data_IF_841373224126
#
_entry.id   IF_841373224126
#
_cell.length_a   1.000
_cell.length_b   1.000
_cell.length_c   1.000
_cell.angle_alpha   90.00
_cell.angle_beta   90.00
_cell.angle_gamma   90.00
#
_symmetry.space_group_name_H-M   'P 1'
#
loop_
_entity.id
_entity.type
_entity.pdbx_description
1 polymer ?
#
# COMPACT_ATOMS: atom_id res chain seq x y z
N UNK A 1 -18.69 -29.74 33.22
CA UNK A 1 -18.35 -28.40 32.61
C UNK A 1 -17.83 -28.52 31.91
N UNK A 2 -17.96 -28.06 30.61
CA UNK A 2 -17.06 -28.34 29.32
C UNK A 2 -16.13 -27.48 29.52
N UNK A 3 -14.89 -27.74 29.52
CA UNK A 3 -13.84 -26.54 29.23
C UNK A 3 -14.24 -25.60 28.13
N UNK A 4 -14.06 -24.31 28.65
CA UNK A 4 -14.33 -23.40 27.66
C UNK A 4 -12.97 -23.21 26.39
N UNK A 5 -13.40 -23.63 24.94
CA UNK A 5 -12.98 -23.92 23.61
C UNK A 5 -11.60 -23.03 23.96
N UNK A 6 -10.06 -22.85 23.94
CA UNK A 6 -9.53 -22.03 23.68
C UNK A 6 -9.38 -20.83 22.85
N UNK A 7 -9.01 -19.65 23.26
CA UNK A 7 -9.50 -18.29 22.89
C UNK A 7 -9.15 -18.47 21.26
N UNK A 8 -8.02 -19.08 20.82
CA UNK A 8 -7.85 -19.42 19.36
C UNK A 8 -8.54 -20.07 18.45
N UNK A 9 -10.13 -20.28 19.08
CA UNK A 9 -11.08 -21.16 18.11
C UNK A 9 -11.99 -19.84 18.36
N UNK A 10 -12.36 -19.01 18.71
CA UNK A 10 -13.27 -17.94 18.49
C UNK A 10 -13.08 -16.92 17.79
N UNK A 11 -13.68 -17.56 16.52
CA UNK A 11 -13.31 -16.02 15.03
C UNK A 11 -14.02 -14.72 15.91
N UNK A 12 -13.78 -13.39 15.54
CA UNK A 12 -13.80 -12.22 15.67
C UNK A 12 -15.79 -12.15 15.10
N UNK A 13 -16.49 -11.30 15.85
CA UNK A 13 -17.70 -11.40 16.11
C UNK A 13 -17.90 -10.12 14.58
N UNK A 14 -18.81 -10.39 13.86
CA UNK A 14 -18.94 -9.68 12.88
C UNK A 14 -20.29 -9.34 12.45
N UNK A 15 -20.75 -8.47 12.24
CA UNK A 15 -22.48 -8.21 12.12
C UNK A 15 -22.34 -7.24 10.82
N UNK A 16 -23.25 -7.46 10.34
CA UNK A 16 -23.31 -7.19 8.34
C UNK A 16 -25.00 -6.32 8.73
N UNK A 17 -24.87 -4.75 8.08
CA UNK A 17 -25.93 -3.70 7.83
C UNK A 17 -25.76 -3.40 6.32
N UNK A 18 -26.71 -3.36 5.71
CA UNK A 18 -26.78 -2.47 4.68
C UNK A 18 -28.25 -1.34 4.25
N UNK A 19 -27.70 -0.02 4.42
CA UNK A 19 -28.58 1.41 3.73
C UNK A 19 -29.15 0.80 2.64
N UNK A 20 -30.45 1.45 2.37
CA UNK A 20 -31.46 1.30 1.47
C UNK A 20 -30.93 2.41 0.34
N UNK A 21 -29.28 3.11 0.90
CA UNK A 21 -28.17 4.16 -0.29
C UNK A 21 -27.25 2.93 -0.92
N UNK A 22 -27.12 1.66 -0.32
CA UNK A 22 -26.25 0.84 -0.71
C UNK A 22 -24.82 0.54 0.06
N UNK A 23 -24.97 2.04 0.88
CA UNK A 23 -23.83 1.87 2.40
C UNK A 23 -23.64 0.42 2.90
N UNK A 24 -22.38 -0.81 2.91
CA UNK A 24 -22.59 -1.82 4.00
C UNK A 24 -21.87 -1.05 5.14
N UNK A 25 -22.35 -1.90 6.28
CA UNK A 25 -21.98 -1.21 7.41
C UNK A 25 -21.39 -2.65 7.93
N UNK A 26 -20.07 -2.88 8.58
CA UNK A 26 -19.78 -3.51 9.23
C UNK A 26 -18.70 -3.78 10.55
N UNK A 27 -19.89 -4.49 11.80
CA UNK A 27 -20.02 -3.57 13.19
C UNK A 27 -18.82 -5.21 13.33
N UNK A 28 -17.85 -4.88 15.21
CA UNK A 28 -17.06 -5.90 15.31
C UNK A 28 -17.21 -5.23 16.93
N UNK A 29 -17.79 -6.03 18.04
CA UNK A 29 -17.94 -5.30 19.31
C UNK A 29 -16.69 -5.80 20.04
N UNK A 30 -15.82 -4.98 20.69
CA UNK A 30 -14.64 -5.21 21.53
C UNK A 30 -14.99 -4.41 22.89
N UNK A 31 -15.20 -4.70 24.09
CA UNK A 31 -15.28 -3.78 25.15
C UNK A 31 -14.03 -3.87 25.71
N UNK A 32 -12.80 -4.59 25.69
CA UNK A 32 -11.46 -4.09 26.46
C UNK A 32 -10.83 -3.20 26.75
N UNK A 33 -11.62 -2.07 26.04
CA UNK A 33 -11.11 -0.64 26.58
C UNK A 33 -12.33 0.27 25.79
N UNK A 34 -12.27 1.63 26.24
CA UNK A 34 -13.40 2.76 25.68
C UNK A 34 -12.68 3.12 24.80
N UNK A 35 -12.64 2.87 23.45
CA UNK A 35 -12.11 3.20 22.16
C UNK A 35 -12.88 2.82 21.08
N UNK A 36 -13.24 3.20 20.53
CA UNK A 36 -13.99 2.72 19.33
C UNK A 36 -12.95 3.12 17.66
N UNK A 37 -12.92 2.40 16.40
CA UNK A 37 -12.28 2.68 15.40
C UNK A 37 -13.58 2.94 14.29
N UNK A 38 -13.61 3.79 13.94
CA UNK A 38 -14.51 4.21 12.39
C UNK A 38 -13.68 4.01 11.14
N UNK A 39 -13.93 3.13 9.78
CA UNK A 39 -12.98 3.08 9.08
C UNK A 39 -13.80 3.25 7.63
N UNK A 40 -13.42 3.84 6.58
CA UNK A 40 -14.44 4.21 5.41
C UNK A 40 -13.41 3.69 4.29
N UNK A 41 -13.68 2.59 3.89
CA UNK A 41 -13.18 2.24 2.55
C UNK A 41 -14.02 2.53 1.37
N UNK A 42 -13.20 3.69 0.28
CA UNK A 42 -13.68 3.63 -1.15
C UNK A 42 -13.56 2.47 -2.30
N UNK A 43 -14.09 1.61 -2.85
CA UNK A 43 -13.37 1.09 -3.81
C UNK A 43 -13.03 1.94 -4.85
N UNK A 44 -11.64 2.69 -4.76
CA UNK A 44 -11.11 3.31 -5.34
C UNK A 44 -10.30 3.80 -5.18
N UNK A 45 -8.82 3.68 -5.74
CA UNK A 45 -7.38 3.82 -6.07
C UNK A 45 -7.16 4.15 -7.30
N UNK A 46 -5.43 4.44 -7.02
CA UNK A 46 -4.65 4.40 -8.45
C UNK A 46 -4.99 3.42 -9.79
N UNK A 47 -5.37 2.68 -9.77
CA UNK A 47 -5.73 1.21 -10.65
C UNK A 47 -7.34 2.13 -11.04
N UNK A 48 -7.93 3.06 -10.88
CA UNK A 48 -9.16 3.49 -11.44
C UNK A 48 -8.66 4.71 -12.31
N UNK A 49 -7.42 5.23 -12.44
CA UNK A 49 -7.04 6.68 -13.34
C UNK A 49 -7.40 5.96 -14.31
N UNK A 50 -6.98 7.40 -15.28
CA UNK A 50 -6.75 7.21 -16.78
C UNK A 50 -5.30 7.59 -17.42
N UNK A 51 -4.65 7.05 -17.80
CA UNK A 51 -3.53 7.61 -18.47
C UNK A 51 -3.58 9.21 -18.86
N UNK A 52 -2.38 9.67 -18.36
CA UNK A 52 -2.57 11.64 -18.13
C UNK A 52 -3.51 11.91 -17.31
N UNK A 53 -3.60 11.42 -15.94
CA UNK A 53 -4.42 11.90 -14.96
C UNK A 53 -4.30 11.16 -14.18
N UNK A 54 -2.94 10.35 -14.22
CA UNK A 54 -2.50 9.32 -12.67
C UNK A 54 -2.15 10.35 -11.40
N UNK A 55 -2.73 10.02 -9.93
CA UNK A 55 -2.23 10.57 -8.86
C UNK A 55 -3.75 11.64 -8.53
N UNK A 56 -4.43 11.58 -9.25
CA UNK A 56 -5.50 11.61 -9.00
C UNK A 56 -6.13 11.28 -7.46
N UNK A 57 -6.68 9.89 -7.51
CA UNK A 57 -6.71 9.09 -6.25
C UNK A 57 -5.84 9.75 -5.25
N UNK A 58 -4.67 9.90 -5.07
CA UNK A 58 -3.62 10.21 -3.73
C UNK A 58 -4.14 11.71 -3.46
N UNK A 59 -4.08 12.64 -4.87
CA UNK A 59 -4.53 14.24 -4.50
C UNK A 59 -6.02 14.10 -3.79
N UNK A 60 -6.69 13.07 -4.18
CA UNK A 60 -7.82 12.81 -3.45
C UNK A 60 -8.02 12.54 -2.43
N UNK A 61 -7.24 12.34 -1.38
CA UNK A 61 -7.06 11.55 -0.06
C UNK A 61 -6.88 13.22 0.38
N UNK A 62 -5.99 14.04 -0.06
CA UNK A 62 -5.83 15.18 0.69
C UNK A 62 -6.73 15.95 0.41
N UNK A 63 -7.55 15.89 -0.48
CA UNK A 63 -8.65 17.12 -1.06
C UNK A 63 -9.76 16.68 0.26
N UNK A 64 -10.11 15.42 0.64
CA UNK A 64 -10.66 15.25 1.58
C UNK A 64 -10.89 15.71 2.53
N UNK A 65 -9.79 16.13 3.24
CA UNK A 65 -9.47 17.41 4.45
C UNK A 65 -9.37 18.32 4.31
N UNK A 66 -9.82 19.24 3.27
CA UNK A 66 -9.80 20.73 3.52
C UNK A 66 -11.48 21.19 3.31
N UNK A 67 -12.38 20.31 4.39
CA UNK A 67 -13.60 21.07 4.64
C UNK A 67 -14.37 20.20 3.81
N UNK A 68 -15.57 20.93 4.05
CA UNK A 68 -16.84 20.04 3.90
C UNK A 68 -17.80 21.47 3.66
N UNK A 69 -19.33 21.25 3.74
CA UNK A 69 -20.35 22.18 3.64
C UNK A 69 -20.43 22.81 5.62
N UNK A 70 -20.07 21.87 6.24
CA UNK A 70 -20.48 22.44 7.55
C UNK A 70 -19.00 21.75 8.69
N UNK A 71 -17.87 21.75 7.70
CA UNK A 71 -16.45 21.45 8.45
C UNK A 71 -15.60 22.48 7.69
N UNK A 72 -15.09 23.19 8.29
CA UNK A 72 -13.65 24.15 7.98
C UNK A 72 -12.64 23.37 7.36
N UNK A 73 -11.53 23.64 6.49
CA UNK A 73 -10.67 23.25 6.17
C UNK A 73 -9.65 22.95 7.01
N UNK A 74 -9.07 21.98 7.44
CA UNK A 74 -8.06 21.20 8.56
C UNK A 74 -9.55 20.79 10.25
N UNK A 75 -10.83 21.24 9.46
CA UNK A 75 -11.46 20.93 11.02
C UNK A 75 -11.79 19.50 11.17
N UNK A 76 -11.20 18.56 10.39
CA UNK A 76 -11.38 17.07 10.98
C UNK A 76 -10.38 16.78 11.77
N UNK A 77 -9.39 17.55 11.58
CA UNK A 77 -7.90 17.47 12.80
C UNK A 77 -8.29 17.97 13.80
N UNK A 78 -8.96 19.32 13.90
CA UNK A 78 -8.80 20.08 14.89
C UNK A 78 -10.18 19.17 15.81
N UNK A 79 -11.25 18.64 15.29
CA UNK A 79 -12.29 18.40 15.95
C UNK A 79 -11.90 16.54 16.31
N UNK A 80 -11.55 15.94 15.62
CA UNK A 80 -10.99 14.52 16.19
C UNK A 80 -9.65 14.43 17.54
N UNK A 81 -8.69 15.64 17.12
CA UNK A 81 -8.01 15.44 18.07
C UNK A 81 -8.53 15.87 19.16
N UNK A 82 -8.73 17.10 18.88
CA UNK A 82 -9.75 17.89 20.00
C UNK A 82 -10.44 16.99 21.20
N UNK A 83 -11.58 16.38 20.46
CA UNK A 83 -11.97 14.86 20.98
C UNK A 83 -10.88 13.94 21.49
N UNK A 84 -9.64 14.08 22.33
CA UNK A 84 -9.18 13.05 21.65
C UNK A 84 -8.55 11.60 21.11
N UNK A 85 -9.36 12.03 20.17
CA UNK A 85 -9.51 10.85 18.83
C UNK A 85 -7.69 11.16 18.02
N UNK A 86 -7.41 10.13 17.58
CA UNK A 86 -6.49 10.14 15.60
C UNK A 86 -7.35 10.02 14.40
N UNK A 87 -6.53 10.39 13.58
CA UNK A 87 -6.86 10.26 11.91
C UNK A 87 -6.55 10.25 10.85
N UNK A 88 -6.42 9.25 9.98
CA UNK A 88 -5.80 9.26 8.64
C UNK A 88 -6.29 9.10 7.31
N UNK A 89 -5.37 9.20 6.03
CA UNK A 89 -6.25 8.38 5.08
C UNK A 89 -5.02 7.86 4.59
N UNK A 90 -5.44 6.85 3.51
CA UNK A 90 -4.33 6.33 2.85
C UNK A 90 -5.20 5.87 1.76
N UNK A 91 -4.06 6.20 0.25
CA UNK A 91 -3.78 5.41 -0.77
C UNK A 91 -3.53 4.31 -0.95
N UNK A 92 -3.88 3.36 -2.48
CA UNK A 92 -3.13 2.33 -2.90
C UNK A 92 -3.82 2.22 -3.70
N UNK A 93 -3.01 1.03 -4.68
CA UNK A 93 -3.79 0.88 -6.35
C UNK A 93 -4.93 0.61 -5.97
N UNK A 94 -5.94 -0.44 -4.89
CA UNK A 94 -7.26 -0.79 -5.13
C UNK A 94 -8.27 0.24 -4.57
N UNK A 95 -7.73 1.31 -3.50
CA UNK A 95 -8.50 1.72 -2.48
C UNK A 95 -8.06 3.20 -2.28
N UNK A 96 -8.97 3.66 -1.93
CA UNK A 96 -8.43 5.04 -0.38
C UNK A 96 -9.73 4.70 0.67
N UNK A 97 -9.08 4.87 1.94
CA UNK A 97 -9.63 4.61 2.74
C UNK A 97 -9.17 5.86 3.84
N UNK A 98 -10.46 6.40 4.71
CA UNK A 98 -10.08 7.18 5.93
C UNK A 98 -10.29 6.84 7.28
N UNK A 99 -9.87 6.92 8.34
CA UNK A 99 -9.97 6.09 9.93
C UNK A 99 -9.58 7.31 10.59
N UNK A 100 -10.64 6.99 11.99
CA UNK A 100 -10.29 7.28 13.19
C UNK A 100 -10.42 6.51 13.98
N UNK A 101 -9.45 6.52 15.34
CA UNK A 101 -10.05 6.35 16.67
C UNK A 101 -10.16 7.18 17.80
N UNK A 102 -11.50 6.84 18.26
CA UNK A 102 -12.12 7.84 19.33
C UNK A 102 -11.98 7.36 20.72
N UNK A 103 -12.28 7.66 21.72
CA UNK A 103 -12.78 7.56 22.76
C UNK A 103 -14.14 6.95 22.47
N UNK A 104 -14.95 5.72 22.90
CA UNK A 104 -16.16 5.36 22.59
C UNK A 104 -17.13 6.45 22.85
N UNK A 105 -16.99 7.26 23.71
CA UNK A 105 -18.68 8.48 23.54
C UNK A 105 -17.74 9.18 23.00
N UNK A 106 -17.75 9.06 21.79
CA UNK A 106 -17.15 10.15 20.65
C UNK A 106 -17.14 9.60 19.09
N UNK A 107 -18.01 8.79 19.37
CA UNK A 107 -17.77 7.80 18.11
C UNK A 107 -19.06 8.39 17.11
N UNK A 108 -20.49 9.00 17.60
CA UNK A 108 -21.00 10.08 16.78
C UNK A 108 -20.77 10.91 16.28
N UNK A 109 -19.35 11.88 16.54
CA UNK A 109 -18.33 12.70 16.37
C UNK A 109 -18.14 12.12 14.65
N UNK A 110 -16.80 11.35 15.12
CA UNK A 110 -16.49 10.30 13.39
C UNK A 110 -17.68 9.98 12.64
N UNK A 111 -18.43 9.48 12.97
CA UNK A 111 -19.61 8.94 11.90
C UNK A 111 -20.25 10.03 11.25
N UNK A 112 -20.48 11.20 11.65
CA UNK A 112 -21.03 12.55 11.35
C UNK A 112 -19.95 13.44 10.20
N UNK A 113 -18.50 13.26 10.93
CA UNK A 113 -17.65 13.72 10.00
C UNK A 113 -17.57 12.88 8.95
N UNK A 114 -17.67 11.83 8.89
CA UNK A 114 -17.32 10.84 7.58
C UNK A 114 -18.39 11.34 6.73
N UNK A 115 -19.84 10.91 7.24
CA UNK A 115 -21.22 11.15 6.55
C UNK A 115 -20.60 12.92 5.80
N UNK A 116 -20.41 14.00 6.38
CA UNK A 116 -20.79 15.28 6.50
C UNK A 116 -19.33 15.57 4.65
N UNK A 117 -18.25 14.79 5.04
CA UNK A 117 -17.20 14.70 3.90
C UNK A 117 -17.77 13.70 2.71
N UNK A 118 -18.26 12.90 2.98
CA UNK A 118 -19.10 12.37 1.87
C UNK A 118 -20.12 12.75 1.09
N UNK A 119 -21.04 13.36 1.80
CA UNK A 119 -22.10 14.04 1.65
C UNK A 119 -21.97 15.60 0.52
N UNK A 120 -20.86 16.16 1.07
CA UNK A 120 -20.96 17.81 1.08
C UNK A 120 -19.49 18.41 0.77
N UNK A 121 -18.47 17.34 0.64
CA UNK A 121 -17.33 17.87 0.22
C UNK A 121 -17.20 18.55 -0.80
N UNK A 122 -18.07 18.62 -2.09
CA UNK A 122 -18.00 19.49 -3.29
C UNK A 122 -18.28 20.56 -2.92
N UNK A 123 -18.86 20.84 -1.34
CA UNK A 123 -19.28 22.55 -1.31
C UNK A 123 -18.13 23.64 -1.14
N UNK A 124 -17.17 22.75 -0.70
CA UNK A 124 -16.10 23.10 -0.21
C UNK A 124 -14.60 23.20 -1.32
N UNK A 125 -14.85 22.51 -1.94
CA UNK A 125 -13.49 21.98 -3.20
C UNK A 125 -14.04 23.42 -4.34
N UNK A 126 -13.04 24.25 -4.19
CA UNK A 126 -12.51 25.34 -5.00
C UNK A 126 -11.04 25.23 -5.46
N UNK A 127 -10.69 26.48 -6.40
CA UNK A 127 -9.55 26.26 -7.13
C UNK A 127 -8.62 26.42 -6.15
N UNK A 128 -8.58 27.02 -5.13
CA UNK A 128 -7.36 27.48 -4.15
C UNK A 128 -7.28 26.14 -3.10
N UNK A 129 -8.20 25.29 -2.98
CA UNK A 129 -7.84 24.22 -1.71
C UNK A 129 -7.05 22.89 -3.09
N UNK A 130 -7.62 22.91 -4.18
CA UNK A 130 -7.17 22.15 -5.04
C UNK A 130 -5.52 22.79 -5.59
N UNK A 131 -5.06 24.32 -5.81
CA UNK A 131 -3.47 23.61 -6.37
C UNK A 131 -2.92 24.10 -4.81
N UNK A 132 -3.28 24.23 -3.89
CA UNK A 132 -2.57 24.43 -2.50
C UNK A 132 -2.53 22.75 -1.99
N UNK A 133 -3.29 21.83 -2.37
CA UNK A 133 -3.38 20.37 -2.42
C UNK A 133 -2.04 19.76 -3.63
N UNK A 134 -2.66 20.03 -4.74
CA UNK A 134 -1.14 19.30 -5.52
C UNK A 134 -0.22 20.10 -5.53
N UNK A 135 0.31 21.25 -5.18
CA UNK A 135 2.02 21.08 -4.13
C UNK A 135 2.16 20.60 -2.91
N UNK A 136 1.40 20.28 -2.09
CA UNK A 136 2.01 19.61 -0.94
C UNK A 136 1.86 18.18 -1.54
N UNK A 137 1.19 17.46 -2.56
CA UNK A 137 1.33 15.87 -3.14
C UNK A 137 2.69 16.24 -4.09
N UNK A 138 2.78 17.30 -4.70
CA UNK A 138 4.25 17.50 -5.93
C UNK A 138 5.25 17.49 -5.07
N UNK A 139 5.26 17.62 -3.33
CA UNK A 139 6.64 18.07 -2.66
C UNK A 139 7.08 16.96 -1.81
N UNK A 140 5.81 16.31 -1.53
CA UNK A 140 5.39 15.17 -1.16
C UNK A 140 6.62 13.76 -1.89
N UNK A 141 6.10 14.07 -3.65
CA UNK A 141 7.08 13.56 -4.82
C UNK A 141 8.22 13.61 -4.66
N UNK A 142 8.69 14.57 -4.39
CA UNK A 142 9.99 15.16 -4.50
C UNK A 142 10.91 14.74 -2.94
N UNK A 143 10.11 14.50 -1.65
CA UNK A 143 10.60 14.40 -0.47
C UNK A 143 10.63 13.13 -0.31
N UNK A 144 10.13 11.93 -0.92
CA UNK A 144 9.80 10.86 -0.77
C UNK A 144 10.33 9.51 -1.96
N UNK A 145 10.70 10.40 -3.30
CA UNK A 145 10.67 9.16 -4.53
C UNK A 145 11.93 10.10 -5.22
N UNK A 146 11.47 11.22 -5.92
CA UNK A 146 12.60 12.27 -6.72
C UNK A 146 13.56 12.18 -5.64
N UNK A 147 14.05 12.95 -4.47
CA UNK A 147 15.15 13.24 -3.70
C UNK A 147 15.47 12.35 -2.44
N UNK A 148 15.35 10.92 -2.88
CA UNK A 148 15.69 9.99 -2.22
C UNK A 148 16.10 8.89 -3.08
N UNK A 149 17.65 8.47 -2.69
CA UNK A 149 18.32 7.33 -3.20
C UNK A 149 17.51 5.97 -3.54
N UNK A 150 17.19 5.87 -4.72
CA UNK A 150 16.75 4.87 -4.88
C UNK A 150 14.97 4.83 -5.00
N UNK A 151 14.44 5.73 -4.76
CA UNK A 151 13.03 6.32 -4.93
C UNK A 151 11.60 5.93 -5.49
N UNK A 152 12.22 6.20 -7.12
CA UNK A 152 11.89 6.21 -8.05
C UNK A 152 11.66 4.40 -8.40
N UNK A 153 12.62 3.46 -7.50
CA UNK A 153 12.47 1.83 -8.02
C UNK A 153 11.58 1.38 -8.09
N UNK A 154 10.54 1.90 -7.02
CA UNK A 154 9.34 0.62 -7.11
C UNK A 154 8.39 1.06 -8.53
N UNK A 155 8.32 2.48 -8.68
CA UNK A 155 7.45 2.92 -9.43
C UNK A 155 8.24 2.31 -11.09
N UNK A 156 9.13 2.09 -11.46
CA UNK A 156 9.83 1.85 -12.42
C UNK A 156 9.75 0.36 -12.70
N UNK A 157 9.54 -0.62 -11.56
CA UNK A 157 9.80 -2.02 -11.91
C UNK A 157 8.16 -2.00 -11.65
N UNK A 158 6.89 -1.48 -11.46
CA UNK A 158 5.66 -1.10 -11.75
C UNK A 158 5.45 -0.79 -13.38
N UNK A 159 5.86 -0.28 -13.54
CA UNK A 159 5.84 0.39 -15.36
C UNK A 159 6.49 -0.98 -15.96
N UNK A 160 7.85 -1.81 -15.24
CA UNK A 160 8.34 -2.56 -16.36
C UNK A 160 7.37 -4.13 -16.02
N UNK A 161 6.53 -4.39 -14.97
CA UNK A 161 6.04 -5.14 -14.94
C UNK A 161 4.74 -5.20 -15.17
N UNK A 162 4.16 -4.17 -15.40
CA UNK A 162 2.48 -3.86 -15.88
C UNK A 162 2.61 -3.13 -17.19
N UNK A 163 2.05 -3.59 -18.72
CA UNK A 163 2.13 -3.20 -19.73
C UNK A 163 1.49 -1.86 -19.81
N UNK A 164 2.36 -0.87 -20.68
CA UNK A 164 1.59 0.51 -21.01
C UNK A 164 0.22 0.35 -20.89
N UNK A 165 -0.32 1.55 -20.20
CA UNK A 165 -1.87 2.05 -20.35
C UNK A 165 -2.70 0.36 -19.52
N UNK A 166 -2.23 -0.27 -18.67
CA UNK A 166 -2.58 -1.15 -17.64
C UNK A 166 -2.86 -0.76 -16.62
N UNK A 167 -4.37 -0.75 -15.75
CA UNK A 167 -4.26 -0.30 -14.40
C UNK A 167 -2.85 -0.20 -13.29
N UNK A 168 -1.91 -1.15 -13.21
CA UNK A 168 -1.80 -0.55 -12.41
C UNK A 168 0.12 -0.67 -13.20
N UNK A 169 0.10 0.17 -13.88
CA UNK A 169 1.21 0.51 -14.97
C UNK A 169 2.16 1.80 -13.81
N UNK A 170 1.08 2.75 -13.18
CA UNK A 170 1.51 3.41 -12.55
C UNK A 170 1.49 3.50 -10.85
N UNK A 171 1.96 4.47 -10.33
CA UNK A 171 1.70 4.17 -8.94
C UNK A 171 0.39 5.41 -8.22
N UNK A 172 0.06 5.31 -6.86
CA UNK A 172 -0.60 6.42 -6.87
C UNK A 172 -0.53 7.29 -6.72
N UNK A 173 1.30 7.96 -6.68
CA UNK A 173 1.75 9.03 -6.19
C UNK A 173 1.72 9.41 -6.87
N UNK A 174 0.90 9.33 -8.81
CA UNK A 174 1.26 9.83 -10.13
C UNK A 174 2.43 10.11 -10.62
N UNK A 175 2.42 11.15 -11.92
CA UNK A 175 3.22 11.59 -12.46
C UNK A 175 3.16 13.43 -12.05
N UNK A 176 4.51 14.33 -12.48
CA UNK A 176 3.91 15.38 -12.00
C UNK A 176 3.23 16.14 -12.90
N UNK A 177 3.61 15.73 -14.71
CA UNK A 177 2.95 15.74 -15.76
C UNK A 177 1.28 15.97 -15.25
N UNK A 178 0.73 15.04 -15.14
CA UNK A 178 -0.35 14.56 -14.79
C UNK A 178 -1.53 15.75 -13.64
N UNK A 179 -0.61 15.70 -12.46
CA UNK A 179 -0.82 16.73 -11.37
C UNK A 179 -0.82 17.97 -12.31
N UNK A 180 -0.11 18.41 -12.33
CA UNK A 180 -0.20 19.56 -12.87
C UNK A 180 -1.33 19.89 -14.40
N UNK A 181 -1.63 19.11 -14.98
CA UNK A 181 -2.86 18.73 -15.93
C UNK A 181 -3.74 18.67 -14.88
N UNK A 182 -4.32 17.74 -13.63
CA UNK A 182 -5.20 17.82 -12.73
C UNK A 182 -6.00 19.01 -13.30
N UNK A 183 -7.52 19.19 -13.57
CA UNK A 183 -8.62 20.73 -13.14
C UNK A 183 -8.80 19.80 -11.98
N UNK A 184 -9.81 21.12 -11.50
CA UNK A 184 -10.90 21.47 -10.54
C UNK A 184 -12.34 20.14 -11.06
N UNK A 185 -12.52 20.17 -12.60
CA UNK A 185 -13.93 19.31 -12.82
C UNK A 185 -13.35 18.30 -12.73
N UNK A 186 -12.24 17.79 -13.31
CA UNK A 186 -11.46 16.10 -12.96
C UNK A 186 -11.73 15.89 -11.66
N UNK A 187 -11.25 16.41 -10.55
CA UNK A 187 -11.64 16.19 -8.85
C UNK A 187 -13.14 15.93 -8.67
N UNK A 188 -13.78 16.96 -9.83
CA UNK A 188 -15.13 17.06 -8.95
C UNK A 188 -15.79 15.79 -9.86
N UNK A 189 -15.11 15.10 -11.07
CA UNK A 189 -15.96 14.42 -12.22
C UNK A 189 -15.40 12.43 -11.46
N UNK A 190 -14.09 12.81 -10.68
CA UNK A 190 -13.89 11.80 -9.81
C UNK A 190 -14.15 11.28 -8.40
N UNK A 191 -14.84 12.71 -7.39
CA UNK A 191 -15.69 12.60 -7.11
C UNK A 191 -16.82 11.96 -6.70
N UNK A 192 -17.52 12.87 -7.94
CA UNK A 192 -18.85 11.89 -8.65
C UNK A 192 -18.95 10.84 -9.01
N UNK A 193 -17.90 10.25 -9.30
CA UNK A 193 -17.52 8.54 -9.99
C UNK A 193 -17.26 7.75 -8.37
N UNK A 194 -16.51 7.98 -8.00
CA UNK A 194 -16.37 7.08 -6.86
C UNK A 194 -16.87 7.36 -5.68
N UNK A 195 -17.08 8.77 -4.90
CA UNK A 195 -17.33 8.79 -3.44
C UNK A 195 -18.58 8.97 -3.05
N UNK A 196 -18.93 7.55 -3.39
CA UNK A 196 -20.65 7.46 -2.24
C UNK A 196 -20.90 6.38 -1.82
N UNK A 197 -22.14 5.90 -1.25
CA UNK A 197 -21.97 4.96 -0.28
C UNK A 197 -22.29 3.65 -0.98
N UNK A 198 -22.49 3.68 -1.83
CA UNK A 198 -23.28 1.91 -2.75
C UNK A 198 -21.58 1.94 -3.69
N UNK A 199 -20.45 2.94 -3.30
CA UNK A 199 -18.83 2.25 -3.61
C UNK A 199 -18.20 2.62 -2.51
N UNK A 200 -18.47 2.39 -1.19
CA UNK A 200 -18.24 2.15 0.34
C UNK A 200 -18.62 0.93 1.17
N UNK A 201 -17.91 1.19 2.04
CA UNK A 201 -17.47 -0.14 3.38
C UNK A 201 -17.27 0.85 4.10
N UNK A 202 -18.39 1.29 5.36
CA UNK A 202 -17.72 1.37 6.76
C UNK A 202 -17.85 0.78 7.15
N UNK A 203 -16.94 0.47 8.09
CA UNK A 203 -16.53 -0.65 9.03
C UNK A 203 -16.36 0.24 10.62
N UNK A 204 -17.00 -0.79 11.44
CA UNK A 204 -16.98 0.44 13.01
C UNK A 204 -16.09 -0.77 14.16
N UNK A 205 -15.25 -0.71 14.78
CA UNK A 205 -15.03 -2.10 15.71
C UNK A 205 -14.78 -1.16 17.41
N UNK A 206 -15.18 -1.84 17.77
CA UNK A 206 -14.95 -1.48 19.40
C UNK A 206 -15.58 -1.49 20.83
N UNK A 207 -15.58 -0.09 21.50
CA UNK A 207 -16.56 -0.96 22.57
C UNK A 207 -17.91 0.45 22.27
N UNK A 208 -18.47 -0.55 21.35
CA UNK A 208 -19.52 -0.20 20.66
C UNK A 208 -20.79 -0.72 21.10
N UNK A 209 -22.61 0.15 20.57
CA UNK A 209 -23.74 -0.56 21.28
C UNK A 209 -24.19 -0.98 19.59
N UNK A 210 -24.20 -2.26 19.05
CA UNK A 210 -24.57 -2.31 17.39
C UNK A 210 -26.00 -1.54 17.17
N UNK A 211 -26.53 -1.56 17.63
CA UNK A 211 -28.13 -0.97 17.36
C UNK A 211 -28.11 0.66 17.74
N UNK A 212 -27.57 1.11 18.47
CA UNK A 212 -27.62 3.04 18.47
C UNK A 212 -26.14 3.27 17.02
N UNK A 213 -24.89 2.36 17.06
CA UNK A 213 -24.22 2.35 16.18
C UNK A 213 -25.11 2.35 14.75
N UNK A 214 -25.80 1.71 14.38
CA UNK A 214 -26.79 1.62 12.91
C UNK A 214 -27.85 2.82 12.62
N UNK A 215 -28.54 3.23 14.34
CA UNK A 215 -29.20 4.07 14.47
C UNK A 215 -28.57 5.63 13.80
N UNK A 216 -27.33 6.16 14.56
CA UNK A 216 -26.44 7.09 14.03
C UNK A 216 -25.98 6.78 12.72
N UNK A 217 -25.67 6.02 11.77
CA UNK A 217 -24.93 5.53 10.79
C UNK A 217 -26.19 5.68 9.41
N UNK A 218 -27.41 5.31 9.98
CA UNK A 218 -28.92 5.99 9.10
C UNK A 218 -29.10 6.93 9.46
N UNK A 219 -28.82 7.90 10.44
CA UNK A 219 -29.06 9.48 10.67
C UNK A 219 -28.37 10.22 9.69
N UNK A 220 -26.93 10.20 9.61
CA UNK A 220 -26.05 10.58 8.74
C UNK A 220 -25.78 10.41 7.34
N UNK A 221 -25.58 9.04 6.98
CA UNK A 221 -25.50 8.60 6.03
C UNK A 221 -26.85 8.22 5.20
N UNK A 222 -27.87 7.99 6.12
CA UNK A 222 -28.91 7.87 4.94
C UNK A 222 -29.45 8.12 3.93
N UNK A 223 -29.28 9.41 4.31
CA UNK A 223 -30.24 10.66 3.24
C UNK A 223 -28.76 10.59 1.86
N UNK A 224 -27.71 10.50 1.96
CA UNK A 224 -26.63 10.65 1.08
C UNK A 224 -26.42 9.83 -0.38
N UNK A 225 -27.32 10.38 -1.62
CA UNK A 225 -27.66 9.60 -2.91
C UNK A 225 -26.29 8.57 -3.18
N UNK A 226 -26.91 7.44 -3.31
CA UNK A 226 -25.88 6.64 -3.89
C UNK A 226 -25.75 7.30 -5.71
N UNK A 227 -24.92 6.16 -6.13
CA UNK A 227 -24.41 7.02 -7.71
C UNK A 227 -24.91 5.77 -8.60
N UNK A 228 -25.17 6.40 -9.81
CA UNK A 228 -25.90 5.75 -10.68
C UNK A 228 -25.17 5.64 -11.85
N UNK A 229 -23.81 5.78 -11.49
CA UNK A 229 -23.19 5.43 -12.29
C UNK A 229 -22.18 3.22 -12.46
N UNK A 230 -22.33 3.06 -13.68
CA UNK A 230 -21.54 1.68 -13.25
C UNK A 230 -20.23 2.15 -13.33
N UNK A 231 -19.55 1.59 -12.13
CA UNK A 231 -18.12 1.71 -12.63
C UNK A 231 -17.33 1.41 -13.77
N UNK A 232 -16.10 1.88 -14.32
CA UNK A 232 -15.88 1.56 -15.59
C UNK A 232 -15.25 0.15 -15.26
N UNK A 233 -15.44 -0.64 -16.17
CA UNK A 233 -14.83 -2.30 -16.20
C UNK A 233 -13.27 -2.21 -15.83
N UNK A 234 -12.66 -3.16 -15.09
CA UNK A 234 -11.35 -2.98 -14.73
C UNK A 234 -10.52 -4.40 -15.00
N UNK A 235 -10.44 -4.41 -16.54
CA UNK A 235 -9.15 -5.74 -16.97
C UNK A 235 -8.18 -5.80 -16.24
N UNK A 236 -7.50 -6.44 -15.15
CA UNK A 236 -6.09 -6.08 -14.97
C UNK A 236 -5.78 -7.64 -15.08
N UNK A 237 -5.98 -8.46 -16.25
CA UNK A 237 -5.88 -9.94 -16.16
C UNK A 237 -4.71 -9.89 -17.20
N UNK A 238 -3.33 -10.31 -16.52
CA UNK A 238 -2.32 -10.71 -17.38
C UNK A 238 -2.20 -12.16 -17.39
N UNK A 239 -0.96 -12.70 -18.61
CA UNK A 239 0.09 -13.95 -17.97
C UNK A 239 0.34 -14.12 -16.85
N UNK A 240 0.07 -15.16 -16.32
CA UNK A 240 0.85 -15.72 -15.12
C UNK A 240 2.33 -14.89 -14.96
N UNK A 241 3.12 -14.88 -15.74
CA UNK A 241 4.73 -14.58 -16.12
C UNK A 241 4.67 -13.19 -16.94
N UNK A 242 5.98 -13.00 -16.95
CA UNK A 242 6.08 -11.88 -17.56
C UNK A 242 6.52 -12.21 -18.83
N UNK A 243 7.15 -13.77 -18.93
CA UNK A 243 7.73 -14.29 -19.66
C UNK A 243 9.11 -14.01 -20.83
N UNK A 244 10.04 -13.27 -19.87
CA UNK A 244 11.09 -13.12 -20.19
C UNK A 244 11.53 -12.06 -19.27
N UNK A 245 13.09 -12.22 -18.99
CA UNK A 245 13.60 -11.05 -18.14
C UNK A 245 13.54 -9.56 -18.76
N UNK A 246 12.78 -8.90 -17.61
CA UNK A 246 13.09 -7.13 -18.38
C UNK A 246 14.15 -6.49 -17.60
N UNK A 247 15.48 -5.89 -18.14
CA UNK A 247 16.00 -5.20 -17.21
C UNK A 247 16.32 -4.32 -18.07
N UNK A 248 16.27 -3.02 -16.97
CA UNK A 248 17.09 -1.66 -17.00
C UNK A 248 18.28 -1.18 -15.93
N UNK A 249 19.31 -0.57 -16.79
CA UNK A 249 20.59 -0.08 -16.23
C UNK A 249 19.89 1.38 -15.88
N UNK A 250 20.12 1.58 -14.19
CA UNK A 250 19.87 3.09 -14.21
C UNK A 250 21.41 3.93 -13.10
N UNK A 251 21.57 4.96 -13.57
CA UNK A 251 22.56 5.80 -13.31
C UNK A 251 22.24 7.20 -12.33
N UNK A 252 22.44 6.91 -11.19
CA UNK A 252 21.91 7.86 -10.48
C UNK A 252 22.63 7.94 -9.25
N UNK A 253 22.63 9.10 -8.59
CA UNK A 253 23.48 9.89 -7.33
C UNK A 253 22.78 8.75 -5.86
N UNK A 254 23.25 7.74 -5.95
CA UNK A 254 22.96 6.27 -4.99
C UNK A 254 24.03 6.09 -4.55
N UNK A 255 23.81 5.87 -3.09
CA UNK A 255 25.31 5.30 -2.29
C UNK A 255 26.31 3.95 -2.57
N UNK A 256 25.52 2.94 -3.04
CA UNK A 256 25.79 1.78 -3.87
C UNK A 256 24.99 1.23 -4.68
N UNK A 257 25.90 0.29 -5.83
CA UNK A 257 24.91 -0.48 -6.08
C UNK A 257 24.14 -1.00 -5.98
N UNK A 258 23.06 -1.15 -6.51
CA UNK A 258 21.65 -2.35 -6.12
C UNK A 258 21.33 -2.94 -7.14
N UNK A 259 20.83 -4.26 -6.80
CA UNK A 259 19.60 -5.19 -7.72
C UNK A 259 18.23 -4.91 -7.53
N UNK A 260 17.44 -4.71 -7.72
CA UNK A 260 15.94 -4.63 -7.27
C UNK A 260 15.18 -5.38 -8.82
N UNK A 261 14.19 -6.58 -8.04
CA UNK A 261 13.38 -7.12 -9.07
C UNK A 261 11.92 -6.83 -8.40
N UNK A 262 11.06 -7.00 -9.35
CA UNK A 262 9.94 -7.77 -9.40
C UNK A 262 9.40 -8.72 -10.21
N UNK A 263 8.91 -10.14 -9.16
CA UNK A 263 8.02 -11.22 -9.87
C UNK A 263 7.03 -11.44 -9.84
N UNK A 264 6.16 -11.78 -11.04
CA UNK A 264 4.74 -11.70 -10.70
C UNK A 264 4.28 -13.09 -10.20
N UNK A 265 3.26 -12.80 -9.27
CA UNK A 265 2.83 -13.98 -8.39
C UNK A 265 1.35 -13.98 -8.61
N UNK A 266 0.53 -15.08 -7.81
CA UNK A 266 -0.38 -15.34 -8.33
C UNK A 266 -1.36 -13.74 -7.30
N UNK A 267 -2.78 -13.72 -7.71
CA UNK A 267 -3.57 -12.66 -7.51
C UNK A 267 -3.92 -12.80 -5.82
N UNK A 268 -4.06 -11.85 -4.97
CA UNK A 268 -3.86 -12.14 -3.58
C UNK A 268 -5.49 -12.63 -3.43
N UNK A 269 -6.13 -12.98 -2.47
CA UNK A 269 -6.81 -14.55 -1.87
C UNK A 269 -6.72 -15.68 -2.34
N UNK A 270 -5.59 -15.99 -2.85
CA UNK A 270 -5.49 -17.85 -3.54
C UNK A 270 -4.69 -17.83 -2.79
N UNK A 271 -4.83 -19.43 -2.61
CA UNK A 271 -4.36 -20.16 -1.85
C UNK A 271 -2.44 -20.23 -2.19
N UNK A 272 -2.56 -20.31 -3.33
CA UNK A 272 -1.33 -19.95 -4.44
C UNK A 272 -0.16 -18.52 -3.91
N UNK A 273 -1.23 -17.91 -3.70
CA UNK A 273 -0.64 -16.07 -2.93
C UNK A 273 -0.21 -16.60 -1.46
N UNK A 274 -1.05 -17.16 -0.95
CA UNK A 274 -0.33 -17.77 0.97
C UNK A 274 1.17 -17.79 0.79
N UNK A 275 0.84 -19.17 -0.40
CA UNK A 275 2.23 -20.16 -0.17
C UNK A 275 3.46 -19.13 -1.03
N UNK A 276 3.12 -18.36 -1.62
CA UNK A 276 4.17 -17.35 -2.78
C UNK A 276 4.55 -16.19 -1.26
N UNK A 277 3.41 -15.83 -0.33
CA UNK A 277 4.37 -15.49 0.80
C UNK A 277 4.73 -15.75 1.91
N UNK A 278 4.70 -17.14 1.98
CA UNK A 278 5.48 -17.94 2.48
C UNK A 278 6.98 -18.03 1.93
N UNK A 279 6.85 -18.51 0.85
CA UNK A 279 8.17 -18.45 0.32
C UNK A 279 9.10 -17.45 0.04
N UNK A 280 8.31 -16.23 -0.12
CA UNK A 280 9.20 -14.68 0.18
C UNK A 280 9.23 -14.24 1.20
N UNK A 281 8.68 -14.79 2.73
CA UNK A 281 9.20 -14.47 4.32
C UNK A 281 10.32 -15.54 4.13
N UNK A 282 10.56 -16.35 3.85
CA UNK A 282 11.59 -17.68 4.19
C UNK A 282 12.81 -17.04 3.34
N UNK A 283 12.77 -16.46 2.13
CA UNK A 283 14.18 -16.47 0.99
C UNK A 283 14.28 -14.91 1.51
N UNK A 284 13.45 -14.06 1.92
CA UNK A 284 13.90 -12.36 2.34
C UNK A 284 13.19 -11.67 3.47
N UNK A 285 12.22 -11.96 4.17
CA UNK A 285 12.03 -11.46 5.58
C UNK A 285 12.96 -11.66 6.79
N UNK A 286 14.06 -10.73 7.34
CA UNK A 286 14.43 -10.61 8.35
C UNK A 286 15.93 -11.32 7.84
N UNK A 287 16.80 -11.08 9.11
CA UNK A 287 18.26 -11.55 9.45
C UNK A 287 18.07 -13.33 9.29
N UNK A 288 17.33 -13.92 9.25
CA UNK A 288 17.17 -15.34 9.73
C UNK A 288 16.96 -16.16 8.06
N UNK A 289 16.47 -15.02 6.87
CA UNK A 289 15.94 -15.68 5.86
C UNK A 289 17.08 -15.79 4.52
N UNK A 290 17.29 -16.86 3.65
CA UNK A 290 18.08 -17.26 2.92
C UNK A 290 19.53 -16.23 2.26
N UNK A 291 18.58 -14.90 1.29
CA UNK A 291 19.18 -14.16 0.78
C UNK A 291 20.31 -13.71 1.87
N UNK A 292 19.63 -12.99 2.86
CA UNK A 292 20.37 -12.31 4.21
C UNK A 292 21.54 -13.11 4.29
N UNK A 293 21.12 -14.56 4.94
CA UNK A 293 22.35 -15.20 5.35
C UNK A 293 23.20 -15.67 4.41
N UNK A 294 22.76 -16.15 2.74
CA UNK A 294 23.89 -16.13 1.60
C UNK A 294 24.63 -14.74 1.37
N UNK A 295 23.66 -13.64 1.47
CA UNK A 295 24.59 -12.40 0.61
C UNK A 295 25.71 -11.24 1.47
N UNK A 296 24.58 -11.20 2.91
CA UNK A 296 25.26 -10.32 4.16
C UNK A 296 25.75 -11.00 5.03
N UNK A 297 26.06 -12.44 5.13
CA UNK A 297 26.51 -12.98 6.47
C UNK A 297 27.58 -13.55 6.05
N UNK A 298 27.25 -14.49 4.87
CA UNK A 298 28.25 -15.75 4.40
C UNK A 298 29.40 -14.88 3.60
N UNK A 299 28.59 -14.33 1.92
CA UNK A 299 29.20 -14.37 1.40
C UNK A 299 29.71 -12.62 1.45
N UNK A 300 29.47 -11.76 2.32
CA UNK A 300 29.33 -10.36 2.60
C UNK A 300 29.42 -9.41 1.25
N UNK A 301 28.28 -10.02 0.06
CA UNK A 301 28.37 -9.30 -0.88
C UNK A 301 27.69 -8.08 -0.32
N UNK A 302 26.64 -7.99 0.01
CA UNK A 302 25.45 -7.14 0.70
C UNK A 302 25.52 -6.75 1.32
N UNK A 303 24.99 -5.33 1.76
CA UNK A 303 25.00 -4.64 3.19
C UNK A 303 23.32 -4.90 3.40
N UNK A 304 22.69 -5.41 2.80
CA UNK A 304 21.09 -5.53 2.74
C UNK A 304 20.37 -6.59 1.68
N UNK A 305 20.21 -7.42 1.91
CA UNK A 305 18.79 -8.37 0.90
C UNK A 305 17.37 -8.61 1.73
N UNK A 306 16.79 -8.29 0.73
CA UNK A 306 15.32 -8.61 1.36
C UNK A 306 14.35 -8.83 0.26
N UNK A 307 13.33 -9.48 0.25
CA UNK A 307 12.20 -9.61 -0.22
C UNK A 307 10.84 -9.39 0.40
N UNK A 308 10.09 -8.80 -0.42
CA UNK A 308 8.63 -8.30 0.28
C UNK A 308 7.30 -8.04 -0.86
N UNK A 309 6.68 -8.81 -0.61
CA UNK A 309 5.11 -8.72 -1.32
C UNK A 309 4.33 -7.46 -1.33
N UNK A 310 3.72 -7.13 -2.58
CA UNK A 310 2.58 -6.12 -2.76
C UNK A 310 1.40 -7.17 -3.39
N UNK A 311 0.73 -7.16 -3.06
CA UNK A 311 -0.82 -7.91 -3.00
C UNK A 311 -1.57 -7.15 -3.46
N UNK A 312 -1.89 -8.05 -4.66
CA UNK A 312 -2.89 -7.05 -5.38
C UNK A 312 -4.58 -8.14 -5.94
N UNK A 313 -5.66 -7.63 -5.88
CA UNK A 313 -6.73 -8.81 -6.10
C UNK A 313 -6.93 -8.25 -7.73
N UNK A 314 -6.97 -7.54 -8.21
CA UNK A 314 -7.23 -7.05 -9.65
C UNK A 314 -6.44 -7.19 -10.49
N UNK A 315 -4.81 -7.72 -9.93
CA UNK A 315 -4.08 -8.05 -10.91
C UNK A 315 -3.11 -8.96 -10.32
N UNK A 316 -2.18 -9.91 -11.27
CA UNK A 316 -1.21 -10.34 -10.32
C UNK A 316 -0.19 -9.09 -9.42
N UNK A 317 0.17 -10.27 -8.53
CA UNK A 317 0.93 -9.57 -7.43
C UNK A 317 2.10 -9.64 -7.54
N UNK A 318 3.26 -8.65 -6.51
CA UNK A 318 4.56 -8.32 -7.18
C UNK A 318 5.19 -9.02 -5.96
N UNK A 319 6.45 -10.08 -6.22
CA UNK A 319 6.92 -10.01 -5.34
C UNK A 319 8.41 -9.05 -5.59
N UNK A 320 8.75 -8.40 -4.62
CA UNK A 320 9.66 -7.27 -5.05
C UNK A 320 11.36 -7.83 -3.68
N UNK A 321 12.28 -7.72 -4.48
CA UNK A 321 13.54 -8.09 -4.25
C UNK A 321 14.22 -7.04 -4.06
N UNK A 322 15.39 -6.86 -3.01
CA UNK A 322 16.02 -5.61 -2.78
C UNK A 322 17.33 -6.30 -2.28
N UNK A 323 18.38 -5.84 -2.94
CA UNK A 323 19.65 -5.94 -2.52
C UNK A 323 20.78 -4.95 -2.96
N UNK A 324 20.99 -4.55 -1.89
CA UNK A 324 22.25 -3.56 -1.77
C UNK A 324 24.07 -3.85 -1.60
N UNK A 325 24.61 -3.74 -2.67
CA UNK A 325 26.13 -4.28 -2.12
C UNK A 325 26.85 -3.47 -1.52
N UNK A 326 27.36 -4.39 -1.02
CA UNK A 326 28.69 -4.06 -0.12
C UNK A 326 30.04 -3.72 -0.78
N UNK A 327 31.27 -2.81 -0.69
CA UNK A 327 32.30 -2.53 -0.98
C UNK A 327 32.21 -3.12 -2.45
N UNK A 328 33.48 -3.23 -2.84
CA UNK A 328 33.57 -3.94 -4.55
C UNK A 328 32.41 -4.85 -5.40
N UNK A 329 31.74 -5.34 -4.07
CA UNK A 329 30.95 -6.57 -5.08
C UNK A 329 29.86 -6.11 -6.81
N UNK A 330 30.50 -6.98 -7.18
CA UNK A 330 29.14 -6.88 -8.60
C UNK A 330 28.57 -6.78 -8.52
N UNK A 331 27.08 -6.49 -9.55
CA UNK A 331 25.97 -6.95 -9.56
C UNK A 331 25.77 -8.11 -10.48
N UNK A 332 26.71 -8.62 -11.17
CA UNK A 332 27.07 -10.12 -11.57
C UNK A 332 26.93 -10.85 -10.65
N UNK A 333 27.78 -10.53 -9.85
CA UNK A 333 27.71 -11.35 -8.16
C UNK A 333 26.53 -11.89 -7.72
N UNK A 334 25.69 -10.61 -6.95
CA UNK A 334 24.88 -10.30 -6.38
C UNK A 334 23.59 -11.31 -7.65
N UNK A 335 23.68 -10.85 -8.61
CA UNK A 335 22.23 -11.79 -9.88
C UNK A 335 22.41 -13.57 -9.69
N UNK A 336 24.07 -13.71 -9.73
CA UNK A 336 24.17 -15.06 -9.73
C UNK A 336 23.92 -16.00 -8.61
N UNK A 337 24.06 -15.24 -7.21
CA UNK A 337 23.92 -15.68 -6.12
C UNK A 337 22.44 -15.84 -6.10
N UNK A 338 21.68 -14.98 -6.19
CA UNK A 338 20.30 -14.59 -6.03
C UNK A 338 19.48 -15.88 -6.98
N UNK A 339 20.05 -15.71 -8.34
CA UNK A 339 19.41 -16.97 -9.27
C UNK A 339 19.84 -18.64 -8.46
N UNK A 340 20.95 -19.00 -8.37
CA UNK A 340 21.42 -19.91 -7.24
C UNK A 340 20.59 -20.17 -5.97
N UNK A 341 20.23 -19.56 -5.32
CA UNK A 341 19.27 -19.66 -4.38
C UNK A 341 17.79 -19.72 -4.38
N UNK A 342 17.44 -18.63 -5.61
CA UNK A 342 16.22 -19.66 -5.84
C UNK A 342 15.96 -20.40 -6.82
N UNK A 343 16.87 -20.88 -7.42
CA UNK A 343 16.65 -22.14 -8.06
C UNK A 343 17.01 -23.06 -6.98
N UNK A 344 17.88 -23.27 -6.24
CA UNK A 344 17.90 -24.17 -5.08
C UNK A 344 17.08 -24.40 -4.32
N UNK A 345 16.09 -22.99 -3.89
CA UNK A 345 14.66 -22.82 -3.19
C UNK A 345 14.17 -24.20 -4.10
N UNK A 346 13.46 -23.85 -5.30
CA UNK A 346 12.59 -24.31 -6.03
C UNK A 346 12.68 -25.52 -6.30
N UNK A 347 14.04 -26.35 -6.32
CA UNK A 347 14.28 -27.69 -6.04
C UNK A 347 14.04 -28.31 -5.24
N UNK A 348 14.50 -27.87 -3.61
CA UNK A 348 14.46 -28.57 -2.57
C UNK A 348 13.53 -27.94 -1.27
N UNK A 349 12.53 -27.01 -2.04
CA UNK A 349 11.91 -26.29 -1.15
C UNK A 349 12.45 -26.08 0.49
N UNK A 350 11.42 -25.94 1.16
CA UNK A 350 11.74 -25.37 2.30
C UNK A 350 11.80 -26.52 3.47
N UNK A 351 12.79 -26.12 4.25
CA UNK A 351 12.69 -27.09 5.22
C UNK A 351 11.89 -27.28 6.51
N UNK A 352 11.35 -27.99 7.02
CA UNK A 352 10.12 -28.10 8.19
C UNK A 352 10.47 -27.18 9.19
N UNK A 353 11.74 -26.87 9.49
CA UNK A 353 12.22 -25.35 10.52
C UNK A 353 11.57 -23.72 10.02
N UNK A 354 11.99 -23.74 8.57
CA UNK A 354 11.84 -22.85 7.78
C UNK A 354 10.17 -22.28 8.01
N UNK A 355 9.78 -23.53 7.24
CA UNK A 355 8.41 -23.54 7.46
C UNK A 355 7.52 -23.19 8.57
N UNK A 356 8.04 -23.55 9.33
CA UNK A 356 7.39 -23.27 11.07
C UNK A 356 7.44 -22.11 11.05
N UNK A 357 8.78 -21.53 11.08
CA UNK A 357 8.98 -20.10 11.45
C UNK A 357 8.43 -19.32 10.78
N UNK A 358 8.46 -18.52 9.42
CA UNK A 358 7.64 -18.23 8.41
C UNK A 358 6.55 -18.55 8.73
N UNK A 359 5.42 -19.80 8.82
CA UNK A 359 4.10 -19.48 9.43
C UNK A 359 4.22 -19.02 10.82
N UNK A 360 4.94 -19.02 11.67
CA UNK A 360 4.54 -18.31 13.03
C UNK A 360 4.77 -16.82 13.16
N UNK A 361 5.86 -16.59 11.97
CA UNK A 361 5.73 -14.91 11.66
C UNK A 361 4.31 -14.02 11.56
N UNK A 362 4.24 -15.01 9.83
CA UNK A 362 3.00 -14.21 9.54
C UNK A 362 1.60 -14.15 10.28
N UNK A 363 1.49 -15.40 11.21
CA UNK A 363 0.60 -15.84 12.23
C UNK A 363 1.15 -14.21 13.26
N UNK A 364 1.94 -14.07 13.78
CA UNK A 364 2.24 -13.19 14.95
C UNK A 364 2.15 -11.45 14.07
N UNK A 365 2.42 -11.38 12.77
CA UNK A 365 1.86 -9.94 12.03
C UNK A 365 0.42 -9.79 11.91
N UNK A 366 -0.34 -11.20 11.46
CA UNK A 366 -1.41 -11.24 11.62
C UNK A 366 -2.40 -10.74 12.54
N UNK A 367 -1.64 -11.02 13.89
CA UNK A 367 -2.70 -11.06 15.36
C UNK A 367 -2.37 -9.54 15.53
N UNK A 368 -0.78 -8.98 15.44
CA UNK A 368 -0.24 -7.77 15.55
C UNK A 368 -1.56 -6.79 15.07
N UNK A 369 -1.55 -7.19 13.50
CA UNK A 369 -2.45 -6.23 13.04
C UNK A 369 -4.07 -6.17 13.83
N UNK A 370 -4.45 -7.32 14.09
CA UNK A 370 -6.18 -7.72 14.67
C UNK A 370 -5.81 -7.12 16.81
N UNK A 371 -4.83 -7.23 16.73
CA UNK A 371 -4.55 -6.51 18.51
C UNK A 371 -5.29 -5.02 18.58
N UNK A 372 -5.53 -4.24 17.67
CA UNK A 372 -5.97 -3.47 17.83
C UNK A 372 -7.40 -2.74 16.84
N UNK A 373 -8.32 -2.15 17.89
CA UNK A 373 -9.80 -1.58 17.00
C UNK A 373 -9.53 -1.12 15.49
N UNK A 374 -8.05 -0.10 15.18
CA UNK A 374 -8.35 0.26 14.32
C UNK A 374 -7.79 -0.68 12.71
N UNK A 375 -6.62 -1.63 12.86
CA UNK A 375 -6.64 -2.76 12.55
C UNK A 375 -7.20 -3.66 12.24
N UNK A 376 -8.30 -4.04 13.04
CA UNK A 376 -9.40 -5.06 12.76
C UNK A 376 -10.60 -4.25 12.04
N UNK A 377 -10.99 -3.04 12.33
CA UNK A 377 -11.82 -2.32 10.97
C UNK A 377 -11.27 -1.91 9.79
N UNK A 378 -9.95 -1.69 9.69
CA UNK A 378 -9.35 -2.23 7.78
C UNK A 378 -9.39 -3.22 7.49
N UNK A 379 -8.92 -4.20 8.33
CA UNK A 379 -8.94 -5.70 7.66
C UNK A 379 -10.69 -6.14 7.28
N UNK A 380 -11.74 -5.86 8.28
CA UNK A 380 -12.62 -6.25 7.94
C UNK A 380 -13.26 -5.38 6.69
N UNK A 381 -13.18 -3.57 6.64
CA UNK A 381 -13.03 -3.27 5.54
C UNK A 381 -12.41 -3.96 4.17
N UNK A 382 -11.29 -4.60 4.32
CA UNK A 382 -10.31 -5.13 3.15
C UNK A 382 -11.56 -5.89 2.65
N UNK A 383 -11.56 -7.44 3.55
CA UNK A 383 -12.19 -8.16 3.24
C UNK A 383 -13.47 -8.24 2.63
N UNK A 384 -14.16 -7.27 2.95
CA UNK A 384 -15.72 -6.89 2.44
C UNK A 384 -15.33 -6.22 1.05
N UNK A 385 -14.12 -5.60 0.87
CA UNK A 385 -14.34 -4.71 -0.41
C UNK A 385 -13.60 -5.39 -1.71
N UNK A 386 -12.47 -6.02 -1.08
CA UNK A 386 -11.79 -6.70 -2.55
C UNK A 386 -12.21 -7.91 -2.60
N UNK A 387 -12.86 -8.67 -1.59
CA UNK A 387 -13.59 -10.33 -1.77
C UNK A 387 -14.98 -10.56 -1.37
N UNK A 388 -15.41 -9.39 -1.12
CA UNK A 388 -16.93 -9.62 -1.01
C UNK A 388 -17.73 -9.40 0.05
N UNK A 389 -16.83 -10.44 1.34
CA UNK A 389 -17.41 -10.72 2.68
C UNK A 389 -16.27 -10.56 3.94
N UNK A 390 -16.42 -10.28 4.48
CA UNK A 390 -15.86 -9.66 5.84
C UNK A 390 -15.46 -10.73 6.80
N UNK A 391 -16.44 -11.99 7.06
CA UNK A 391 -16.27 -13.06 7.80
C UNK A 391 -14.71 -13.89 7.10
N UNK A 392 -14.32 -14.10 6.18
CA UNK A 392 -13.48 -14.50 5.09
C UNK A 392 -12.03 -14.48 6.43
N UNK A 393 -12.13 -13.13 7.08
CA UNK A 393 -11.19 -12.70 7.66
C UNK A 393 -10.68 -14.29 8.65
N UNK A 394 -11.90 -14.31 9.71
CA UNK A 394 -11.68 -15.14 10.14
C UNK A 394 -10.86 -16.63 9.72
N UNK A 395 -11.03 -17.34 8.22
CA UNK A 395 -10.58 -17.93 7.81
C UNK A 395 -8.99 -17.74 7.43
N UNK A 396 -8.44 -16.48 7.57
CA UNK A 396 -7.43 -16.21 6.65
C UNK A 396 -6.09 -16.85 7.19
N UNK A 397 -6.10 -16.93 8.58
CA UNK A 397 -4.93 -17.38 8.75
C UNK A 397 -4.88 -18.97 9.17
N UNK A 398 -6.12 -19.55 9.50
CA UNK A 398 -6.12 -21.12 9.16
C UNK A 398 -5.55 -21.74 7.50
N UNK A 399 -6.46 -20.84 7.03
CA UNK A 399 -6.02 -20.92 5.67
C UNK A 399 -3.83 -21.16 5.01
N UNK A 400 -3.32 -19.87 5.45
CA UNK A 400 -2.06 -19.61 5.75
C UNK A 400 -1.31 -20.90 6.49
N UNK A 401 -1.65 -20.86 7.34
CA UNK A 401 -1.21 -22.38 8.57
C UNK A 401 -0.98 -23.57 7.63
N UNK A 402 -2.18 -23.66 6.90
CA UNK A 402 -2.35 -25.17 6.22
C UNK A 402 -1.44 -25.54 5.34
N UNK A 403 -1.27 -24.19 4.48
CA UNK A 403 0.03 -24.34 3.28
C UNK A 403 1.01 -25.33 3.79
N UNK A 404 1.18 -26.18 2.45
CA UNK A 404 2.66 -27.33 2.83
C UNK A 404 3.34 -26.46 2.30
N UNK A 405 5.19 -27.34 2.67
CA UNK A 405 6.07 -27.75 1.85
C UNK A 405 5.86 -27.43 0.44
N UNK A 406 5.01 -28.41 0.04
CA UNK A 406 5.33 -28.89 -1.38
C UNK A 406 4.65 -27.82 -2.09
N UNK A 407 3.68 -26.71 -1.67
CA UNK A 407 3.03 -25.60 -2.30
C UNK A 407 4.07 -24.38 -2.44
N UNK A 408 4.45 -24.33 -1.52
CA UNK A 408 5.61 -23.29 -1.16
C UNK A 408 6.74 -23.72 -2.38
N UNK A 409 7.36 -25.06 -2.41
CA UNK A 409 8.15 -25.29 -3.41
C UNK A 409 7.66 -24.98 -4.74
N UNK A 410 6.40 -25.95 -4.73
CA UNK A 410 5.56 -25.64 -6.16
C UNK A 410 5.53 -23.92 -6.83
N UNK A 411 5.16 -22.99 -5.92
CA UNK A 411 4.77 -21.95 -6.53
C UNK A 411 6.12 -21.23 -6.62
N UNK A 412 7.03 -21.54 -5.84
CA UNK A 412 8.57 -20.77 -6.15
C UNK A 412 9.37 -21.68 -7.28
N UNK A 413 9.10 -22.55 -7.90
CA UNK A 413 9.57 -23.10 -9.07
C UNK A 413 8.70 -22.16 -10.48
N UNK A 414 7.18 -22.53 -10.17
CA UNK A 414 6.76 -21.51 -11.14
C UNK A 414 6.55 -20.29 -11.35
N UNK A 415 7.05 -19.50 -10.25
CA UNK A 415 7.41 -17.83 -10.25
C UNK A 415 8.20 -17.49 -10.02
N UNK A 416 9.35 -17.65 -9.20
CA UNK A 416 10.54 -17.04 -8.63
C UNK A 416 11.78 -17.75 -9.54
N UNK A 417 11.81 -17.42 -11.11
CA UNK A 417 12.66 -17.49 -12.03
C UNK A 417 13.24 -16.65 -13.01
N UNK A 418 14.44 -16.14 -13.45
CA UNK A 418 14.64 -15.11 -14.47
C UNK A 418 13.93 -14.91 -15.41
N UNK A 419 12.83 -16.06 -15.98
CA UNK A 419 12.07 -15.57 -17.28
C UNK A 419 10.62 -14.47 -16.63
N UNK A 420 10.32 -14.78 -15.51
CA UNK A 420 9.41 -13.42 -14.60
C UNK A 420 9.88 -12.76 -13.83
N UNK A 421 10.73 -11.99 -14.52
CA UNK A 421 11.24 -11.24 -13.68
C UNK A 421 11.17 -9.88 -13.89
N UNK A 422 11.12 -8.54 -13.56
CA UNK A 422 11.71 -7.37 -14.09
C UNK A 422 12.87 -6.83 -12.85
N UNK A 423 13.65 -6.07 -13.46
CA UNK A 423 15.44 -5.86 -12.76
C UNK A 423 15.44 -4.40 -13.25
N UNK A 424 15.67 -3.74 -12.11
CA UNK A 424 16.75 -2.53 -12.06
C UNK A 424 17.96 -2.76 -11.76
N UNK A 425 18.64 -2.18 -12.49
CA UNK A 425 20.10 -2.49 -11.81
C UNK A 425 20.82 -1.02 -11.49
N UNK A 426 20.81 -0.85 -10.29
CA UNK A 426 21.39 1.00 -9.54
C UNK A 426 23.13 1.00 -9.77
N UNK A 427 23.27 1.86 -10.24
CA UNK A 427 24.63 2.15 -10.34
C UNK A 427 25.48 3.48 -10.08
N UNK A 428 25.97 4.15 -9.13
CA UNK A 428 26.59 5.49 -8.87
C UNK A 428 26.75 5.91 -9.83
N UNK A 429 26.68 7.34 -10.01
CA UNK A 429 26.83 8.25 -11.08
C UNK A 429 28.15 8.53 -10.42
N UNK A 430 29.23 8.36 -11.50
CA UNK A 430 30.95 8.42 -11.38
C UNK A 430 30.80 9.57 -10.94
N UNK A 431 31.61 10.26 -9.40
CA UNK A 431 31.76 11.27 -9.01
C UNK A 431 32.27 12.58 -10.42
N UNK A 432 31.79 13.38 -11.13
CA UNK A 432 32.39 14.37 -11.90
C UNK A 432 33.71 14.83 -11.41
N UNK A 433 35.17 14.73 -11.95
CA UNK A 433 36.29 15.20 -11.50
C UNK A 433 35.66 16.70 -10.92
N UNK A 434 35.79 17.32 -9.89
CA UNK A 434 35.49 18.75 -10.17
C UNK A 434 37.06 19.41 -9.44
N UNK A 435 37.92 18.60 -9.77
CA UNK A 435 39.17 19.57 -10.50
C UNK A 435 39.44 20.19 -11.39
N UNK A 436 38.74 21.28 -11.78
CA UNK A 436 39.53 22.02 -12.44
C UNK A 436 38.41 23.82 -12.48
N UNK A 437 37.94 24.27 -11.65
CA UNK A 437 37.54 25.64 -11.62
C UNK A 437 37.70 26.36 -10.26
N UNK A 438 38.60 25.82 -9.68
CA UNK A 438 39.46 27.12 -8.87
C UNK A 438 40.43 27.54 -8.97
N UNK A 439 41.19 27.32 -10.52
CA UNK A 439 42.69 28.00 -10.89
C UNK A 439 42.08 29.27 -11.69
N UNK A 440 41.14 30.15 -11.82
CA UNK A 440 40.95 31.08 -13.17
C UNK A 440 40.04 32.28 -12.36
N UNK A 441 40.58 32.48 -11.22
CA UNK A 441 39.48 33.85 -10.60
C UNK A 441 40.49 33.80 -9.54
N UNK A 442 41.81 33.96 -9.69
CA UNK A 442 43.14 34.39 -8.95
C UNK A 442 44.23 35.90 -9.22
N UNK A 443 43.37 36.04 -10.42
CA UNK A 443 44.55 37.33 -11.17
C UNK A 443 43.59 38.64 -11.70
N UNK A 444 43.27 39.15 -11.17
CA UNK A 444 43.02 40.72 -11.39
C UNK A 444 42.06 41.88 -10.08
N UNK A 445 43.15 41.63 -9.33
CA UNK A 445 42.39 43.33 -8.37
C UNK A 445 43.53 43.57 -7.64
N UNK A 446 44.71 44.06 -8.53
CA UNK A 446 45.95 44.91 -8.19
C UNK A 446 45.61 45.91 -9.54
N UNK A 447 45.10 47.34 -9.09
CA UNK A 447 45.55 48.71 -9.94
C UNK A 447 44.43 49.21 -9.37
N UNK A 448 44.73 49.87 -8.38
CA UNK A 448 43.23 51.67 -8.57
C UNK A 448 43.12 52.15 -7.09
N UNK A 449 44.61 52.64 -6.48
CA UNK A 449 44.32 53.52 -5.67
C UNK A 449 45.23 54.44 -5.36
N UNK A 450 44.21 56.09 -6.33
CA UNK A 450 44.59 57.14 -6.27
C UNK A 450 43.44 58.03 -6.77
N UNK A 451 42.87 58.86 -6.14
CA UNK A 451 42.39 60.06 -5.98
C UNK A 451 41.26 60.17 -4.92
#
# INVERSE_FOLDING_TARGET
MANPAPASQRGIAITEHRLANGLRVVLSEDHLTPVAAVCLWYDVGSRHEVKGRTGLAHLFEHLMFQGSANVSNNGHFELVQGAGGSLNGTTSFERTNYFETMPAHQLELALWLEADRMGSLLAALDETSMENQRDVVKNERRQRYDNVPYGTAFEKLAALSFPDGHPYHHTPIGSMADLDAATLEDARAFFRTYYAPNNAVLSVVGDIDPEQTVAWVEKYFGSIPAHDGKQPPRDGSLPETIGRELRELIREDVPSRALMAAYRLPHDGTREADAADLALTILGSGESSRLYNRLVRRDRTAVAAGFGLLRLSGAPSLGWLDVKTSGDATIEQIDAAVDEELARFAAEGPTPAELERAQAQIEREWLDRLTTVAGRADELCRYAVLFGDPKLLNDALPKVLDVTAEEVREIAAARLHPQNRAVLVYEPTPAEDTADDTAATAETDEEGAAV
#
